data_IF_791686852013
#
_entry.id   IF_791686852013
#
_cell.length_a   1.000
_cell.length_b   1.000
_cell.length_c   1.000
_cell.angle_alpha   90.00
_cell.angle_beta   90.00
_cell.angle_gamma   90.00
#
_symmetry.space_group_name_H-M   'P 1'
#
loop_
_entity.id
_entity.type
_entity.pdbx_description
1 polymer ?
#
# COMPACT_ATOMS: atom_id res chain seq x y z
N UNK A 1 26.41 15.23 -13.42
CA UNK A 1 26.18 14.53 -12.75
C UNK A 1 26.09 14.34 -10.87
N UNK A 2 24.95 14.10 -10.86
CA UNK A 2 25.24 14.07 -9.09
C UNK A 2 25.07 12.60 -8.21
N UNK A 3 25.90 12.51 -7.47
CA UNK A 3 26.45 11.44 -7.03
C UNK A 3 25.43 10.97 -5.56
N UNK A 4 25.02 10.24 -5.27
CA UNK A 4 24.57 9.45 -4.15
C UNK A 4 25.17 8.22 -3.66
N UNK A 5 25.44 8.09 -2.47
CA UNK A 5 26.76 6.96 -2.02
C UNK A 5 25.64 6.22 -1.17
N UNK A 6 25.80 4.95 -1.38
CA UNK A 6 25.30 3.59 -0.74
C UNK A 6 24.39 4.13 0.78
N UNK A 7 25.72 4.46 1.71
CA UNK A 7 25.25 4.74 3.36
C UNK A 7 24.02 5.68 3.49
N UNK A 8 24.41 6.75 1.83
CA UNK A 8 22.98 7.61 2.05
C UNK A 8 21.78 6.70 2.03
N UNK A 9 21.54 6.07 0.66
CA UNK A 9 20.99 5.43 0.18
C UNK A 9 20.10 4.52 2.24
N UNK A 10 21.28 3.64 2.08
CA UNK A 10 20.62 3.07 3.74
C UNK A 10 20.40 3.41 4.63
N UNK A 11 20.74 5.04 4.92
CA UNK A 11 20.05 5.66 6.12
C UNK A 11 18.86 6.30 5.72
N UNK A 12 18.52 6.73 4.62
CA UNK A 12 17.06 6.94 4.11
C UNK A 12 16.23 5.81 4.35
N UNK A 13 16.36 4.38 3.89
CA UNK A 13 15.93 3.12 3.93
C UNK A 13 15.39 3.13 4.95
N UNK A 14 16.08 3.18 6.00
CA UNK A 14 16.61 2.41 7.48
C UNK A 14 15.69 3.49 8.31
N UNK A 15 15.50 4.73 7.87
CA UNK A 15 14.36 6.01 8.48
C UNK A 15 13.49 5.71 8.41
N UNK A 16 12.75 5.98 6.56
CA UNK A 16 11.64 5.17 6.21
C UNK A 16 10.85 4.25 6.87
N UNK A 17 11.82 2.96 7.04
CA UNK A 17 11.14 1.73 7.19
C UNK A 17 10.79 2.06 8.71
N UNK A 18 11.20 2.93 9.40
CA UNK A 18 11.03 2.74 10.79
C UNK A 18 9.67 3.64 10.85
N UNK A 19 9.89 4.80 10.29
CA UNK A 19 8.60 6.08 10.42
C UNK A 19 7.47 5.81 9.65
N UNK A 20 7.54 4.77 8.38
CA UNK A 20 6.41 4.61 7.94
C UNK A 20 5.64 3.32 8.79
N UNK A 21 6.40 2.98 9.83
CA UNK A 21 5.60 2.36 10.91
C UNK A 21 4.65 2.79 11.76
N UNK A 22 5.43 3.92 12.22
CA UNK A 22 4.76 4.83 13.43
C UNK A 22 3.85 5.63 12.87
N UNK A 23 4.02 6.45 11.37
CA UNK A 23 3.05 7.40 11.44
C UNK A 23 2.38 6.81 10.51
N UNK A 24 1.32 6.85 10.23
CA UNK A 24 0.32 7.17 8.63
C UNK A 24 0.77 8.25 8.01
N UNK A 25 -0.03 8.36 6.94
CA UNK A 25 -0.30 9.12 6.00
C UNK A 25 -1.08 10.72 6.91
N UNK A 26 -0.94 11.85 6.92
CA UNK A 26 -1.96 12.65 7.51
C UNK A 26 -3.66 12.44 7.16
N UNK A 27 -3.44 12.32 5.64
CA UNK A 27 -4.95 12.50 4.97
C UNK A 27 -5.59 11.32 5.60
N UNK A 28 -4.64 10.11 5.49
CA UNK A 28 -4.95 8.43 5.83
C UNK A 28 -5.76 8.92 7.06
N UNK A 29 -5.18 9.29 7.96
CA UNK A 29 -5.24 9.60 9.98
C UNK A 29 -6.42 10.45 9.69
N UNK A 30 -6.47 11.96 9.11
CA UNK A 30 -7.66 12.64 9.15
C UNK A 30 -9.13 12.36 8.71
N UNK A 31 -8.96 10.92 7.58
CA UNK A 31 -10.29 10.47 6.75
C UNK A 31 -10.21 9.44 8.07
N UNK A 32 -9.89 8.46 8.31
CA UNK A 32 -10.45 7.53 9.86
C UNK A 32 -10.98 8.42 10.94
N UNK A 33 -10.42 9.60 11.28
CA UNK A 33 -11.28 10.71 12.01
C UNK A 33 -12.51 10.82 11.97
N UNK A 34 -12.63 11.46 10.62
CA UNK A 34 -13.68 11.95 9.94
C UNK A 34 -14.51 10.74 10.09
N UNK A 35 -14.11 9.68 9.23
CA UNK A 35 -15.27 8.78 9.00
C UNK A 35 -15.80 8.15 10.64
N UNK A 36 -14.61 8.11 11.64
CA UNK A 36 -15.29 8.14 13.25
C UNK A 36 -16.15 8.96 13.57
N UNK A 37 -16.60 10.15 13.13
CA UNK A 37 -17.61 10.95 13.25
C UNK A 37 -19.11 10.71 12.62
N UNK A 38 -18.62 10.19 11.34
CA UNK A 38 -20.10 9.80 10.18
C UNK A 38 -20.81 8.97 10.48
N UNK A 39 -19.97 7.72 10.94
CA UNK A 39 -20.46 6.45 10.78
C UNK A 39 -22.12 6.28 12.07
N UNK A 40 -22.73 6.33 11.07
CA UNK A 40 -23.99 5.63 12.21
C UNK A 40 -23.95 4.43 12.97
N UNK A 41 -23.68 3.22 12.58
CA UNK A 41 -23.80 1.99 13.58
C UNK A 41 -22.48 2.26 14.77
N UNK A 42 -23.05 2.37 16.18
CA UNK A 42 -22.99 2.60 17.21
C UNK A 42 -21.46 1.65 17.39
N UNK A 43 -21.75 0.32 16.81
CA UNK A 43 -20.04 -0.56 17.30
C UNK A 43 -19.01 0.22 16.58
N UNK A 44 -19.28 0.06 14.95
CA UNK A 44 -18.71 0.58 14.03
C UNK A 44 -17.28 1.63 14.10
N UNK A 45 -18.48 2.77 14.82
CA UNK A 45 -17.77 3.97 15.65
C UNK A 45 -17.14 3.65 16.27
N UNK A 46 -17.50 3.11 17.49
CA UNK A 46 -16.54 2.46 18.60
C UNK A 46 -15.24 2.35 18.07
N UNK A 47 -15.54 0.83 17.11
CA UNK A 47 -13.94 0.54 16.42
C UNK A 47 -13.34 1.35 15.94
N UNK A 48 -13.94 2.51 14.99
CA UNK A 48 -13.27 3.69 14.43
C UNK A 48 -12.47 4.46 15.48
N UNK A 49 -13.09 4.83 16.58
CA UNK A 49 -12.08 5.17 17.83
C UNK A 49 -11.18 5.04 18.44
N UNK A 50 -11.48 3.46 18.57
CA UNK A 50 -10.26 3.02 18.98
C UNK A 50 -9.05 2.83 17.77
N UNK A 51 -9.91 2.74 16.72
CA UNK A 51 -8.35 2.92 15.54
C UNK A 51 -7.64 3.93 15.90
N UNK A 52 -8.76 5.29 15.75
CA UNK A 52 -7.79 6.88 16.04
C UNK A 52 -6.61 6.44 17.82
N UNK A 53 -7.38 6.25 18.17
CA UNK A 53 -6.94 6.11 20.08
C UNK A 53 -5.71 5.26 19.98
N UNK A 54 -5.71 4.28 18.92
CA UNK A 54 -4.17 3.44 18.84
C UNK A 54 -3.34 4.00 18.00
N UNK A 55 -3.23 5.09 16.98
CA UNK A 55 -2.45 6.02 16.33
C UNK A 55 -2.07 7.15 17.33
N UNK A 56 -2.70 7.70 18.45
CA UNK A 56 -2.48 8.60 18.98
C UNK A 56 -1.23 7.48 20.49
N UNK A 57 -1.54 6.41 20.62
CA UNK A 57 -0.78 5.75 21.47
C UNK A 57 0.52 5.03 20.95
N UNK A 58 0.16 4.74 19.41
CA UNK A 58 1.10 4.25 18.40
C UNK A 58 2.62 5.84 18.70
N UNK A 59 2.08 6.96 18.36
CA UNK A 59 2.81 8.36 18.80
C UNK A 59 3.41 8.64 19.69
N UNK A 60 2.80 8.38 20.97
CA UNK A 60 3.10 8.40 22.45
C UNK A 60 4.10 8.20 22.96
N UNK A 61 4.03 6.75 22.85
CA UNK A 61 4.98 5.79 22.94
C UNK A 61 6.04 5.23 22.05
N UNK A 62 6.10 5.89 21.08
CA UNK A 62 6.93 5.33 20.05
C UNK A 62 7.12 4.65 19.06
N UNK A 63 5.86 3.39 19.34
CA UNK A 63 5.80 1.94 18.88
C UNK A 63 5.33 2.17 17.96
N UNK A 64 5.35 0.42 16.87
CA UNK A 64 4.65 0.81 15.64
C UNK A 64 3.38 0.45 15.66
N UNK A 65 2.27 0.98 15.06
CA UNK A 65 0.72 0.94 14.82
C UNK A 65 0.33 -0.30 15.32
N UNK A 66 0.72 -1.40 14.24
CA UNK A 66 0.67 -2.60 14.32
C UNK A 66 1.34 -3.98 14.62
N UNK A 67 1.00 -4.74 14.98
CA UNK A 67 2.17 -5.97 14.76
C UNK A 67 2.75 -6.66 13.73
N UNK A 68 1.75 -6.27 12.76
CA UNK A 68 2.35 -6.40 11.53
C UNK A 68 2.77 -5.58 10.94
N UNK A 69 4.61 -5.17 11.04
CA UNK A 69 4.90 -4.55 10.16
C UNK A 69 5.19 -4.56 8.53
N UNK A 70 5.05 -5.37 8.45
CA UNK A 70 4.97 -6.11 7.29
C UNK A 70 5.98 -6.43 6.23
N UNK A 71 6.28 -6.90 4.82
CA UNK A 71 7.76 -6.67 3.73
C UNK A 71 8.01 -5.26 3.56
N UNK A 72 8.50 -5.29 3.29
CA UNK A 72 9.08 -3.62 2.66
C UNK A 72 9.17 -4.17 1.14
N UNK A 73 8.36 -3.22 0.48
CA UNK A 73 8.17 -3.12 -0.93
C UNK A 73 8.00 -1.37 -1.32
N UNK A 74 9.72 -1.51 -1.82
CA UNK A 74 10.18 0.06 -2.06
C UNK A 74 9.98 0.43 -3.66
N UNK A 75 9.66 1.81 -4.21
CA UNK A 75 9.68 1.91 -5.35
C UNK A 75 10.99 2.89 -5.23
N UNK A 76 11.78 2.97 -6.12
CA UNK A 76 12.64 4.01 -6.61
C UNK A 76 12.86 4.51 -7.89
N UNK A 77 12.45 5.73 -8.14
CA UNK A 77 12.57 6.39 -9.05
C UNK A 77 14.34 7.45 -9.59
N UNK A 78 14.62 6.50 -10.15
CA UNK A 78 16.01 6.92 -9.94
C UNK A 78 16.28 8.16 -11.49
N UNK A 79 17.12 9.41 -11.34
CA UNK A 79 17.02 10.24 -12.30
C UNK A 79 18.20 9.68 -13.15
N UNK A 80 18.28 10.11 -14.69
CA UNK A 80 19.33 9.46 -15.21
C UNK A 80 20.36 10.79 -15.17
N UNK A 81 20.48 11.22 -14.73
CA UNK A 81 21.72 12.04 -14.26
C UNK A 81 21.96 11.66 -12.63
N UNK A 82 21.56 11.10 -12.19
CA UNK A 82 22.29 10.11 -10.94
C UNK A 82 23.19 8.88 -11.07
N UNK A 83 24.26 9.31 -10.38
CA UNK A 83 25.07 8.56 -10.53
C UNK A 83 25.53 7.96 -8.76
N UNK A 84 24.87 6.19 -8.68
CA UNK A 84 24.70 5.52 -7.15
C UNK A 84 26.11 5.08 -7.31
N UNK A 85 26.84 5.38 -6.09
CA UNK A 85 28.32 5.66 -5.38
C UNK A 85 28.16 3.71 -5.12
N UNK A 86 28.30 2.60 -5.65
CA UNK A 86 28.20 1.52 -4.42
C UNK A 86 27.29 0.92 -5.42
N UNK A 87 26.97 -0.70 -4.35
CA UNK A 87 25.64 -1.39 -5.15
C UNK A 87 24.07 -0.98 -4.30
N UNK A 88 23.45 -0.63 -4.87
CA UNK A 88 22.02 0.13 -4.68
C UNK A 88 21.64 -0.94 -4.30
N UNK A 89 20.73 -2.13 -4.46
CA UNK A 89 20.43 -3.49 -4.41
C UNK A 89 20.57 -3.71 -2.83
N UNK A 90 22.22 -4.06 -2.61
CA UNK A 90 22.92 -3.98 -1.43
C UNK A 90 22.70 -3.22 -0.31
N UNK A 91 22.80 -1.57 -1.22
CA UNK A 91 22.30 -0.30 0.49
C UNK A 91 20.89 -0.45 0.65
N UNK A 92 19.56 -0.60 -0.33
CA UNK A 92 18.47 -0.83 0.14
C UNK A 92 18.25 -1.25 0.84
N UNK A 93 18.82 -3.05 0.63
CA UNK A 93 18.80 -4.30 1.56
C UNK A 93 19.32 -4.18 3.35
N UNK A 94 20.36 -3.57 3.07
CA UNK A 94 20.95 -2.89 4.13
C UNK A 94 20.12 -2.00 5.12
N UNK A 95 19.25 -0.89 4.82
CA UNK A 95 19.16 0.31 5.31
C UNK A 95 17.46 -1.05 5.69
N UNK A 96 16.72 -1.82 5.08
CA UNK A 96 16.21 -2.88 5.61
C UNK A 96 16.11 -3.38 6.89
N UNK A 97 17.16 -4.24 6.96
CA UNK A 97 17.75 -4.81 7.73
C UNK A 97 18.03 -3.98 9.03
N UNK A 98 18.62 -2.56 8.68
CA UNK A 98 18.86 -1.75 9.78
C UNK A 98 17.02 -1.20 10.72
N UNK A 99 16.44 -1.12 9.99
CA UNK A 99 15.28 -0.52 9.82
C UNK A 99 14.38 -1.50 11.05
N UNK A 100 14.53 -2.63 10.29
CA UNK A 100 13.24 -4.04 11.03
C UNK A 100 14.43 -3.92 12.11
N UNK A 101 15.25 -4.34 12.29
CA UNK A 101 16.27 -4.57 13.41
C UNK A 101 16.30 -3.62 14.63
N UNK A 102 16.89 -2.68 13.94
CA UNK A 102 17.19 -1.42 15.13
C UNK A 102 15.64 -0.56 15.56
N UNK A 103 15.12 -0.79 15.08
CA UNK A 103 13.73 -0.22 14.66
C UNK A 103 12.62 -1.38 15.73
N UNK A 104 12.99 -2.18 16.26
CA UNK A 104 12.36 -3.03 16.86
C UNK A 104 11.02 -3.58 16.23
N UNK A 105 11.43 -3.64 14.78
CA UNK A 105 9.95 -4.40 13.86
C UNK A 105 9.61 -5.59 13.38
N UNK A 106 8.80 -6.19 13.37
CA UNK A 106 8.54 -7.35 12.92
C UNK A 106 9.24 -8.10 12.31
N UNK A 107 10.06 -9.24 12.11
CA UNK A 107 10.90 -9.79 10.73
C UNK A 107 9.91 -10.81 10.93
N UNK A 108 9.06 -10.75 9.01
CA UNK A 108 8.12 -11.73 8.72
C UNK A 108 8.28 -12.42 7.31
N UNK A 109 9.78 -11.83 7.01
CA UNK A 109 10.42 -12.77 5.93
C UNK A 109 10.80 -13.79 6.10
N UNK A 110 10.49 -14.51 5.19
CA UNK A 110 11.32 -16.51 4.79
C UNK A 110 12.01 -16.43 3.68
N UNK A 111 12.98 -17.32 4.07
CA UNK A 111 14.47 -17.20 2.84
C UNK A 111 13.72 -18.19 2.22
N UNK A 112 12.79 -19.24 2.22
CA UNK A 112 12.19 -20.23 1.51
C UNK A 112 10.78 -19.99 1.47
N UNK A 113 9.91 -20.01 0.03
CA UNK A 113 8.30 -19.82 0.53
C UNK A 113 7.87 -20.58 0.95
N UNK A 114 8.24 -22.00 0.74
CA UNK A 114 7.82 -23.68 0.77
C UNK A 114 8.23 -24.26 2.13
N UNK A 115 9.69 -24.17 2.10
CA UNK A 115 10.26 -24.65 3.25
C UNK A 115 10.18 -23.91 4.67
N UNK A 116 9.88 -22.89 4.18
CA UNK A 116 9.90 -21.38 5.43
C UNK A 116 11.08 -21.23 6.04
N UNK A 117 11.32 -20.74 7.25
CA UNK A 117 12.35 -20.04 7.95
C UNK A 117 12.89 -18.89 7.99
N UNK A 118 12.73 -18.25 8.66
CA UNK A 118 12.76 -17.17 8.99
C UNK A 118 14.27 -16.26 8.92
N UNK A 119 14.15 -15.05 7.68
CA UNK A 119 15.93 -14.37 7.17
C UNK A 119 16.39 -13.64 8.67
N UNK A 120 15.42 -13.10 9.77
CA UNK A 120 15.70 -12.66 11.17
C UNK A 120 16.26 -11.04 10.96
N UNK A 121 16.00 -10.90 9.60
CA UNK A 121 16.43 -9.14 9.07
C UNK A 121 15.23 -8.71 8.34
N UNK A 122 14.35 -9.33 7.85
CA UNK A 122 13.44 -8.99 7.17
C UNK A 122 13.74 -8.80 5.29
N UNK A 123 14.94 -8.99 5.02
CA UNK A 123 15.25 -9.03 3.69
C UNK A 123 15.02 -10.24 3.20
N UNK A 124 15.12 -10.16 1.91
CA UNK A 124 14.82 -8.47 0.87
C UNK A 124 13.72 -7.98 0.92
N UNK A 125 14.11 -6.97 0.49
CA UNK A 125 12.85 -5.86 -0.37
C UNK A 125 12.32 -6.48 -1.10
N UNK A 126 11.04 -6.07 -1.73
CA UNK A 126 10.32 -6.10 -3.35
C UNK A 126 10.81 -4.55 -3.29
N UNK A 127 11.58 -4.61 -4.21
CA UNK A 127 12.45 -3.39 -5.19
C UNK A 127 12.50 -3.29 -6.47
N UNK A 128 11.38 -1.94 -6.97
CA UNK A 128 10.86 -1.78 -8.29
C UNK A 128 11.95 -0.01 -8.57
N UNK A 129 12.53 -0.16 -9.70
CA UNK A 129 13.41 0.42 -9.73
C UNK A 129 12.78 1.21 -11.17
N UNK A 130 12.81 2.49 -11.59
CA UNK A 130 12.28 3.57 -12.56
C UNK A 130 13.50 4.47 -13.22
N UNK A 131 13.58 4.04 -14.06
CA UNK A 131 14.46 5.33 -14.49
C UNK A 131 13.67 6.76 -14.91
N UNK A 132 13.75 7.81 -14.54
CA UNK A 132 13.12 9.11 -15.22
C UNK A 132 14.27 10.38 -15.38
N UNK A 133 13.67 11.22 -15.71
CA UNK A 133 14.82 12.70 -16.09
C UNK A 133 14.97 13.23 -14.61
N UNK A 134 16.27 13.77 -14.31
CA UNK A 134 16.80 14.80 -13.35
C UNK A 134 17.45 14.11 -12.80
N UNK A 135 18.21 14.37 -12.03
CA UNK A 135 19.16 14.20 -10.98
C UNK A 135 18.56 13.72 -9.52
N UNK A 136 17.86 13.58 -9.60
CA UNK A 136 17.15 13.07 -8.20
C UNK A 136 16.89 11.80 -8.54
N UNK A 137 16.98 11.11 -7.14
CA UNK A 137 16.55 9.92 -6.32
C UNK A 137 15.37 10.15 -5.42
N UNK A 138 14.30 9.85 -5.84
CA UNK A 138 13.00 9.37 -5.05
C UNK A 138 13.09 7.83 -4.31
N UNK A 139 13.13 7.52 -3.41
CA UNK A 139 12.77 6.13 -2.53
C UNK A 139 11.37 6.71 -1.64
N UNK A 140 10.14 5.84 -1.89
CA UNK A 140 9.01 5.22 -1.11
C UNK A 140 8.76 3.99 -0.62
N UNK A 141 8.91 3.91 0.36
CA UNK A 141 8.80 2.49 1.42
C UNK A 141 7.74 2.30 1.68
N UNK A 142 7.29 1.31 1.04
CA UNK A 142 5.62 1.06 1.53
C UNK A 142 5.65 -0.13 2.24
N UNK A 143 5.53 -0.78 3.51
CA UNK A 143 5.47 -1.75 4.36
C UNK A 143 4.35 -2.36 4.46
N UNK A 144 3.94 -3.72 3.64
CA UNK A 144 3.00 -4.41 3.36
C UNK A 144 2.53 -5.32 4.39
N UNK A 145 1.97 -5.55 5.19
CA UNK A 145 0.85 -6.30 5.98
C UNK A 145 0.14 -7.75 5.12
N UNK A 146 0.93 -8.68 5.31
CA UNK A 146 -0.10 -9.63 4.79
C UNK A 146 -1.27 -10.36 5.00
N UNK A 147 -2.07 -10.07 6.45
CA UNK A 147 -3.32 -10.10 6.03
C UNK A 147 -4.02 -9.50 5.18
N UNK A 148 -3.91 -8.22 4.53
CA UNK A 148 -4.39 -7.40 3.73
C UNK A 148 -4.00 -7.77 2.16
N UNK A 149 -2.58 -8.47 2.36
CA UNK A 149 -1.77 -8.51 0.83
C UNK A 149 -2.52 -9.61 0.60
N UNK A 150 -2.79 -11.05 1.70
CA UNK A 150 -3.18 -12.42 0.66
C UNK A 150 -4.80 -12.34 0.32
N UNK A 151 -5.65 -11.47 0.83
CA UNK A 151 -6.88 -11.05 -0.04
C UNK A 151 -6.78 -10.21 -1.22
N UNK A 152 -5.76 -9.64 -1.49
CA UNK A 152 -5.32 -9.11 -3.49
C UNK A 152 -5.62 -10.01 -4.31
N UNK A 153 -7.00 -9.59 -5.32
CA UNK A 153 -6.98 -10.73 -6.41
C UNK A 153 -6.69 -9.91 -7.72
N UNK A 154 -6.14 -10.71 -8.65
CA UNK A 154 -5.99 -10.53 -10.32
C UNK A 154 -7.07 -11.29 -11.32
N UNK A 155 -7.46 -10.31 -12.10
CA UNK A 155 -7.81 -11.18 -13.40
C UNK A 155 -7.68 -10.49 -14.96
N UNK A 156 -7.56 -11.32 -15.62
CA UNK A 156 -7.32 -11.28 -16.79
C UNK A 156 -8.53 -11.26 -17.39
N UNK A 157 -9.62 -10.26 -17.74
CA UNK A 157 -10.66 -9.66 -18.88
C UNK A 157 -10.45 -9.49 -19.99
N UNK A 158 -11.01 -10.29 -20.76
CA UNK A 158 -11.67 -9.83 -21.85
C UNK A 158 -11.76 -8.62 -22.37
N UNK A 159 -10.97 -7.98 -23.60
CA UNK A 159 -12.15 -6.67 -24.01
C UNK A 159 -13.43 -6.47 -24.05
N UNK A 160 -14.35 -7.37 -24.25
CA UNK A 160 -15.44 -7.50 -24.20
C UNK A 160 -16.21 -7.17 -22.68
N UNK A 161 -15.44 -6.82 -21.53
CA UNK A 161 -15.95 -6.86 -20.51
C UNK A 161 -16.41 -5.10 -19.96
N UNK A 162 -17.06 -4.85 -19.31
CA UNK A 162 -17.65 -3.98 -19.42
C UNK A 162 -17.11 -3.42 -18.71
N UNK A 163 -17.31 -1.66 -17.92
CA UNK A 163 -16.77 -0.91 -16.57
C UNK A 163 -17.72 -1.78 -15.74
N UNK A 164 -18.57 -2.16 -15.32
CA UNK A 164 -19.83 -2.55 -14.45
C UNK A 164 -19.32 -4.24 -13.60
N UNK A 165 -18.08 -5.01 -15.05
CA UNK A 165 -17.77 -5.92 -14.55
C UNK A 165 -16.44 -5.83 -13.92
N UNK A 166 -16.12 -4.71 -13.90
CA UNK A 166 -14.60 -4.11 -13.16
C UNK A 166 -14.84 -3.55 -11.84
N UNK A 167 -16.01 -3.17 -11.73
CA UNK A 167 -16.57 -2.40 -10.56
C UNK A 167 -17.66 -3.55 -9.26
N UNK A 168 -17.80 -5.11 -10.44
CA UNK A 168 -18.11 -6.09 -9.41
C UNK A 168 -16.80 -7.21 -9.38
N UNK A 169 -16.01 -7.25 -10.08
CA UNK A 169 -14.57 -7.58 -9.63
C UNK A 169 -14.44 -6.92 -8.48
N UNK A 170 -13.86 -5.56 -8.16
CA UNK A 170 -13.56 -4.97 -6.90
C UNK A 170 -14.50 -5.09 -5.18
N UNK A 171 -15.54 -4.94 -5.95
CA UNK A 171 -16.67 -5.34 -4.88
C UNK A 171 -16.89 -6.91 -4.43
N UNK A 172 -16.70 -7.79 -5.19
CA UNK A 172 -16.81 -9.58 -4.77
C UNK A 172 -15.03 -9.52 -4.40
N UNK A 173 -14.04 -9.29 -4.97
CA UNK A 173 -12.89 -9.15 -3.75
C UNK A 173 -12.88 -8.40 -2.26
N UNK A 174 -13.69 -7.34 -2.23
CA UNK A 174 -14.42 -7.30 -0.67
C UNK A 174 -14.52 -8.33 0.01
N UNK A 175 -15.95 -8.39 -0.54
CA UNK A 175 -16.86 -9.19 -0.01
C UNK A 175 -16.21 -10.72 0.86
N UNK A 176 -15.44 -11.03 -0.67
CA UNK A 176 -14.64 -12.88 -0.50
C UNK A 176 -13.30 -12.55 0.99
N UNK A 177 -12.72 -10.93 0.89
CA UNK A 177 -11.82 -10.94 2.06
C UNK A 177 -12.77 -10.66 3.32
N UNK A 178 -13.83 -9.91 3.29
CA UNK A 178 -14.51 -9.95 4.71
C UNK A 178 -13.27 -9.25 5.91
N UNK A 179 -13.46 -9.75 6.65
CA UNK A 179 -12.69 -9.16 7.64
C UNK A 179 -11.41 -9.81 7.67
N UNK A 180 -10.77 -10.53 6.97
CA UNK A 180 -9.28 -10.67 7.13
C UNK A 180 -8.58 -9.79 6.91
N UNK A 181 -8.66 -8.45 5.84
CA UNK A 181 -7.53 -7.48 5.71
C UNK A 181 -7.98 -6.31 6.88
N UNK A 182 -8.61 -6.68 8.03
CA UNK A 182 -8.60 -5.65 8.75
C UNK A 182 -9.46 -4.67 8.47
N UNK A 183 -10.54 -4.07 7.60
CA UNK A 183 -11.08 -2.61 7.67
C UNK A 183 -11.47 -1.69 8.45
N UNK A 184 -11.50 -0.91 7.92
CA UNK A 184 -11.67 -0.15 6.44
C UNK A 184 -10.38 0.17 6.21
N UNK A 185 -10.20 -0.91 4.35
CA UNK A 185 -9.79 -1.08 3.61
C UNK A 185 -8.59 0.17 2.70
N UNK A 186 -8.17 0.61 1.65
CA UNK A 186 -7.69 0.89 1.09
C UNK A 186 -7.37 0.32 0.02
N UNK A 187 -8.29 0.55 -1.26
CA UNK A 187 -7.95 -0.36 -2.48
C UNK A 187 -6.97 0.39 -3.50
N UNK A 188 -6.17 -0.38 -3.57
CA UNK A 188 -5.36 0.10 -5.23
C UNK A 188 -5.61 -0.90 -6.41
N UNK A 189 -5.80 -0.39 -7.51
CA UNK A 189 -6.33 -0.83 -8.50
C UNK A 189 -5.36 -0.82 -9.56
N UNK A 190 -4.84 -1.75 -9.82
CA UNK A 190 -3.97 -1.62 -11.59
C UNK A 190 -5.19 -2.17 -12.64
N UNK A 191 -5.19 -0.99 -13.15
CA UNK A 191 -6.05 -1.61 -14.90
C UNK A 191 -4.97 -1.52 -16.13
N UNK A 192 -4.67 -2.35 -17.25
CA UNK A 192 -3.87 -2.63 -18.12
C UNK A 192 -2.86 -3.14 -17.75
N UNK A 193 -1.64 -2.45 -19.07
CA UNK A 193 -0.60 -3.32 -18.81
C UNK A 193 -0.59 -4.58 -19.44
N UNK A 194 0.20 -5.73 -18.76
CA UNK A 194 0.14 -6.93 -18.58
C UNK A 194 -0.40 -7.67 -17.50
N UNK A 195 0.37 -9.21 -17.36
CA UNK A 195 0.11 -9.56 -16.11
C UNK A 195 1.09 -9.44 -15.24
N UNK A 196 1.91 -8.82 -15.25
CA UNK A 196 2.58 -8.23 -14.15
C UNK A 196 3.00 -7.01 -14.06
N UNK A 197 2.73 -5.96 -14.55
CA UNK A 197 2.44 -4.63 -14.58
C UNK A 197 1.45 -4.41 -13.81
N UNK A 198 0.19 -5.13 -14.03
CA UNK A 198 -1.05 -4.75 -13.67
C UNK A 198 -1.01 -5.39 -11.85
N UNK A 199 -0.27 -5.80 -11.42
CA UNK A 199 0.11 -6.03 -9.80
C UNK A 199 1.02 -5.01 -9.25
N UNK A 200 1.68 -4.64 -10.11
CA UNK A 200 2.58 -3.74 -9.59
C UNK A 200 2.06 -2.42 -9.35
N UNK A 201 0.97 -1.69 -10.96
CA UNK A 201 0.18 -0.75 -10.72
C UNK A 201 -0.87 -0.22 -9.28
N UNK A 202 -1.41 -1.89 -9.23
CA UNK A 202 -1.94 -1.66 -8.09
C UNK A 202 -1.67 -1.73 -6.78
N UNK A 203 -0.47 -2.23 -6.25
CA UNK A 203 0.55 -1.85 -5.20
C UNK A 203 0.91 -0.61 -5.12
N UNK A 204 1.45 0.00 -6.61
CA UNK A 204 1.51 1.54 -6.17
C UNK A 204 0.78 2.77 -6.06
N UNK A 205 -0.86 1.93 -6.31
CA UNK A 205 -2.07 2.78 -6.01
C UNK A 205 -2.02 3.06 -4.42
N UNK A 206 -1.62 2.27 -3.96
CA UNK A 206 -2.17 2.56 -2.35
C UNK A 206 -1.00 3.13 -1.70
N UNK A 207 0.58 3.90 -2.87
CA UNK A 207 1.11 4.70 -2.60
C UNK A 207 0.55 5.81 -2.82
N UNK A 208 -0.34 6.58 -3.57
CA UNK A 208 -1.17 7.83 -3.71
C UNK A 208 -1.82 8.35 -2.26
N UNK A 209 -2.15 9.37 -2.47
CA UNK A 209 -2.61 10.02 -0.76
C UNK A 209 -4.49 9.73 -1.77
N UNK A 210 -5.16 9.59 -0.36
CA UNK A 210 -6.02 8.69 -0.37
C UNK A 210 -7.22 10.45 -0.25
N UNK A 211 -6.64 11.49 -0.10
CA UNK A 211 -7.51 12.94 -0.71
C UNK A 211 -7.09 12.65 -1.88
N UNK A 212 -6.29 12.53 -2.72
CA UNK A 212 -6.09 13.13 -4.55
C UNK A 212 -6.74 11.75 -5.37
N UNK A 213 -7.94 12.41 -6.00
CA UNK A 213 -8.49 11.65 -7.28
C UNK A 213 -7.24 11.12 -8.24
N UNK A 214 -7.95 10.13 -8.78
CA UNK A 214 -7.22 10.36 -10.24
C UNK A 214 -7.11 11.75 -11.38
N UNK A 215 -5.95 12.16 -11.55
CA UNK A 215 -5.95 12.83 -12.92
C UNK A 215 -6.89 12.96 -14.04
N UNK A 216 -7.66 11.75 -14.56
CA UNK A 216 -8.10 12.01 -15.28
C UNK A 216 -9.53 11.58 -15.04
N UNK A 217 -10.39 12.45 -15.17
CA UNK A 217 -12.10 12.48 -14.58
C UNK A 217 -12.78 11.04 -15.09
N UNK A 218 -12.48 10.31 -15.81
CA UNK A 218 -12.81 9.04 -15.93
C UNK A 218 -12.67 8.07 -15.15
N UNK A 219 -11.65 7.37 -14.88
CA UNK A 219 -10.69 7.53 -13.50
C UNK A 219 -10.90 7.94 -12.12
N UNK A 220 -11.51 8.96 -12.28
CA UNK A 220 -11.85 9.77 -11.00
C UNK A 220 -13.24 8.89 -9.95
N UNK A 221 -14.06 9.37 -11.44
CA UNK A 221 -15.67 9.12 -11.24
C UNK A 221 -15.51 7.33 -10.95
N UNK A 222 -15.07 6.60 -11.65
CA UNK A 222 -14.54 4.91 -11.53
C UNK A 222 -13.94 4.95 -10.09
N UNK A 223 -13.13 5.53 -9.44
CA UNK A 223 -12.71 5.23 -8.30
C UNK A 223 -14.26 5.51 -7.16
N UNK A 224 -14.68 6.28 -7.20
CA UNK A 224 -15.74 6.97 -6.50
C UNK A 224 -17.02 5.95 -6.66
N UNK A 225 -17.33 5.53 -8.07
CA UNK A 225 -18.08 4.28 -7.85
C UNK A 225 -18.34 3.40 -7.56
N UNK A 226 -16.52 2.79 -7.60
CA UNK A 226 -16.31 1.54 -6.79
C UNK A 226 -16.22 1.67 -5.09
N UNK A 227 -15.97 2.74 -5.15
CA UNK A 227 -15.82 3.26 -3.42
C UNK A 227 -17.00 3.27 -2.73
N UNK A 228 -18.10 3.23 -3.07
CA UNK A 228 -19.59 3.29 -2.99
C UNK A 228 -20.16 1.81 -3.09
N UNK A 229 -19.74 1.02 -3.90
CA UNK A 229 -19.69 -0.41 -4.39
C UNK A 229 -19.06 -1.20 -3.35
N UNK A 230 -18.06 -0.91 -2.69
CA UNK A 230 -17.63 -1.83 -1.80
C UNK A 230 -17.93 -1.10 -0.47
N UNK A 231 -18.71 -0.01 -0.04
CA UNK A 231 -18.85 0.41 1.12
C UNK A 231 -20.54 -0.05 1.16
N UNK A 232 -21.24 -0.56 0.22
CA UNK A 232 -22.57 -1.06 0.05
C UNK A 232 -22.58 -2.90 0.38
N UNK A 233 -21.37 -3.08 1.11
CA UNK A 233 -20.93 -4.63 1.02
C UNK A 233 -21.86 -4.69 2.62
N UNK A 234 -21.52 -3.65 3.06
CA UNK A 234 -21.76 -3.22 4.64
C UNK A 234 -20.94 -4.61 5.62
N UNK A 235 -19.83 -4.49 5.34
CA UNK A 235 -18.38 -5.63 5.98
C UNK A 235 -18.21 -4.59 6.78
N UNK A 236 -18.22 -3.27 6.90
CA UNK A 236 -18.13 -2.42 8.43
C UNK A 236 -16.90 -2.07 8.67
N UNK A 237 -16.14 -1.60 9.94
CA UNK A 237 -15.00 -1.66 10.56
C UNK A 237 -14.47 -3.02 10.99
N UNK A 238 -13.36 -3.24 10.79
CA UNK A 238 -12.69 -5.15 11.74
C UNK A 238 -14.03 -5.74 11.15
N UNK A 239 -15.12 -5.68 10.13
CA UNK A 239 -15.74 -6.76 9.50
C UNK A 239 -17.07 -6.74 11.07
N UNK A 240 -17.27 -5.84 11.81
CA UNK A 240 -18.39 -5.70 12.38
C UNK A 240 -19.84 -5.26 11.95
N UNK A 241 -19.72 -4.93 10.70
CA UNK A 241 -21.25 -4.07 10.06
C UNK A 241 -20.58 -2.48 10.12
N UNK A 242 -21.51 -1.86 9.26
CA UNK A 242 -20.95 -0.34 9.85
C UNK A 242 -21.00 -0.22 8.06
N UNK A 243 -21.14 1.70 7.66
CA UNK A 243 -20.70 2.02 6.48
C UNK A 243 -19.69 2.31 5.94
N UNK A 244 -18.77 2.24 6.46
CA UNK A 244 -17.16 2.09 6.44
C UNK A 244 -16.59 0.86 6.30
N UNK A 245 -16.78 0.65 5.07
CA UNK A 245 -16.23 -0.75 4.27
C UNK A 245 -14.60 -0.34 3.99
N UNK A 246 -14.77 0.80 3.37
CA UNK A 246 -13.44 1.33 2.90
C UNK A 246 -13.30 2.75 2.91
N UNK A 247 -11.97 2.70 2.92
CA UNK A 247 -11.76 4.35 2.82
C UNK A 247 -11.75 5.02 1.93
N UNK A 248 -10.94 4.55 0.99
CA UNK A 248 -10.24 5.22 -0.39
C UNK A 248 -10.45 3.89 -1.79
N UNK A 249 -10.36 4.30 -2.89
CA UNK A 249 -10.34 3.36 -4.03
C UNK A 249 -9.01 4.41 -4.59
N UNK A 250 -8.28 3.98 -5.14
CA UNK A 250 -6.65 4.38 -5.77
C UNK A 250 -6.98 3.62 -7.56
N UNK A 251 -7.10 3.96 -8.49
CA UNK A 251 -6.66 3.95 -9.60
C UNK A 251 -5.28 3.87 -10.24
N UNK A 252 -4.72 3.20 -11.03
CA UNK A 252 -3.53 3.36 -12.07
C UNK A 252 -3.70 2.69 -13.05
N UNK A 253 -3.78 3.19 -14.34
CA UNK A 253 -4.05 2.52 -15.46
C UNK A 253 -2.88 3.20 -16.22
N UNK A 254 -2.48 1.82 -17.15
CA UNK A 254 -2.02 1.72 -18.45
C UNK A 254 -2.22 1.09 -19.75
N UNK A 255 -1.92 1.53 -20.76
CA UNK A 255 -2.43 1.08 -21.93
C UNK A 255 -1.72 -0.46 -22.13
N UNK A 256 -2.78 -1.31 -22.76
CA UNK A 256 -2.82 -2.57 -22.48
C UNK A 256 -2.95 -3.61 -24.09
N UNK A 257 -2.84 -4.57 -24.02
CA UNK A 257 -2.95 -5.19 -25.61
C UNK A 257 -4.25 -5.17 -26.16
N UNK A 258 -4.62 -4.98 -27.48
CA UNK A 258 -5.91 -4.78 -28.00
C UNK A 258 -6.44 -6.15 -27.41
N UNK A 259 -6.42 -8.14 -27.27
CA UNK A 259 -6.78 -8.39 -26.65
C UNK A 259 -7.19 -8.91 -25.28
N UNK A 260 -6.15 -7.65 -24.51
CA UNK A 260 -6.42 -8.16 -23.10
C UNK A 260 -7.07 -7.35 -22.46
N UNK A 261 -7.27 -6.69 -21.15
CA UNK A 261 -7.85 -6.08 -20.20
C UNK A 261 -7.90 -6.55 -18.59
N UNK A 262 -6.04 -6.85 -18.28
CA UNK A 262 -5.55 -6.94 -17.01
C UNK A 262 -6.54 -6.33 -15.77
N UNK A 263 -6.72 -6.70 -14.75
CA UNK A 263 -7.05 -6.09 -13.96
C UNK A 263 -6.51 -6.56 -12.64
N UNK A 264 -5.95 -5.95 -11.69
CA UNK A 264 -5.78 -6.20 -10.26
C UNK A 264 -5.89 -5.34 -9.27
N UNK A 265 -6.61 -6.22 -7.80
CA UNK A 265 -6.71 -5.35 -6.65
C UNK A 265 -6.53 -5.40 -5.45
N UNK A 266 -4.93 -4.99 -5.21
CA UNK A 266 -4.07 -4.83 -3.97
C UNK A 266 -5.15 -4.09 -3.02
N UNK A 267 -4.99 -5.68 -1.68
CA UNK A 267 -6.07 -4.53 -0.64
C UNK A 267 -4.95 -4.72 -0.03
N UNK A 268 -5.17 -2.78 0.86
CA UNK A 268 -4.57 -2.12 1.85
C UNK A 268 -5.35 -2.38 3.26
N UNK A 269 -4.78 -2.44 4.65
CA UNK A 269 -5.98 -2.79 5.48
C UNK A 269 -5.94 -0.93 6.10
N UNK A 270 -6.69 -0.55 7.67
CA UNK A 270 -6.65 0.48 8.07
C UNK A 270 -5.35 1.26 8.14
N UNK A 271 -4.09 0.44 8.63
CA UNK A 271 -2.63 0.79 7.97
C UNK A 271 -2.06 1.10 7.10
N UNK A 272 -2.71 0.73 6.40
CA UNK A 272 -1.97 1.67 4.52
C UNK A 272 -1.18 2.48 4.87
N UNK A 273 0.65 2.34 5.08
CA UNK A 273 1.04 3.15 5.07
C UNK A 273 2.43 3.28 4.40
N UNK A 274 2.99 4.47 3.61
CA UNK A 274 3.88 4.34 3.40
C UNK A 274 4.70 5.77 3.40
N UNK A 275 6.17 5.73 3.44
CA UNK A 275 6.82 7.47 3.39
C UNK A 275 7.49 7.00 1.93
N UNK A 276 7.92 8.78 1.91
CA UNK A 276 8.88 8.71 1.02
C UNK A 276 10.39 10.04 0.97
N UNK A 277 10.99 9.51 0.39
CA UNK A 277 12.21 10.89 0.54
C UNK A 277 13.50 11.18 -0.73
N UNK A 278 13.37 12.45 -1.21
CA UNK A 278 14.38 12.66 -1.87
C UNK A 278 15.40 13.08 -2.09
N UNK A 279 16.29 12.16 -2.39
CA UNK A 279 17.90 12.53 -2.42
C UNK A 279 18.31 13.16 -3.48
#
# INVERSE_FOLDING_TARGET
MREITAEAITAAVRDLCVDANRVLPADLEALIQQRAQEEGNGTAQSILCDLCRNLDAAREMAIPICQDTGMAVIFAEVGQDVHICGDFEAAVNEGVRQGYVQGLLRCSVVRDPVRRGNTEDNTPAILHTRLVPGDKLTLTVAPKGFGSENMSRLKMFTPAAKVEDIVAFVKETVEVAGSNPCPPVVLGVGIGGDFELVAMLAKKALCRSVSQRNPDPFYAELEERMLQAVNSTGVGPQGFGGETTALAVNIEAYPTHIAGLPVAVNVGCHVTRHKSVTL
#
